data_IF_048049423165
#
_entry.id   IF_048049423165
#
_cell.length_a   1.000
_cell.length_b   1.000
_cell.length_c   1.000
_cell.angle_alpha   90.00
_cell.angle_beta   90.00
_cell.angle_gamma   90.00
#
_symmetry.space_group_name_H-M   'P 1'
#
loop_
_entity.id
_entity.type
_entity.pdbx_description
1 polymer ?
#
# COMPACT_ATOMS: atom_id res chain seq x y z
N UNK A 1 -7.22 15.96 -11.76
CA UNK A 1 -6.92 15.04 -10.57
C UNK A 1 -7.38 15.55 -8.99
N UNK A 2 -8.11 15.12 -8.57
CA UNK A 2 -8.91 15.45 -6.99
C UNK A 2 -7.72 15.11 -6.34
N UNK A 3 -7.54 15.85 -4.87
CA UNK A 3 -6.46 16.35 -3.83
C UNK A 3 -7.31 15.79 -2.60
N UNK A 4 -6.98 14.98 -1.81
CA UNK A 4 -8.04 15.48 -0.37
C UNK A 4 -6.71 16.08 -0.07
N UNK A 5 -6.82 17.12 0.89
CA UNK A 5 -5.19 17.15 1.51
C UNK A 5 -5.46 17.27 2.80
N UNK A 6 -6.59 16.84 4.05
CA UNK A 6 -6.05 16.32 4.61
C UNK A 6 -7.64 15.57 5.24
N UNK A 7 -7.09 14.41 5.57
CA UNK A 7 -8.48 13.41 6.52
C UNK A 7 -8.14 12.93 7.36
N UNK A 8 -8.75 12.00 8.22
CA UNK A 8 -8.56 11.10 9.33
C UNK A 8 -9.61 11.01 10.19
N UNK A 9 -9.65 10.50 11.40
CA UNK A 9 -10.88 9.95 11.83
C UNK A 9 -10.55 10.12 13.69
N UNK A 10 -10.72 11.37 14.65
CA UNK A 10 -10.89 11.30 16.32
C UNK A 10 -10.55 9.94 16.71
N UNK A 11 -9.59 9.19 16.97
CA UNK A 11 -9.74 7.83 18.25
C UNK A 11 -9.62 8.49 19.19
N UNK A 12 -10.86 8.59 20.52
CA UNK A 12 -11.04 9.18 21.45
C UNK A 12 -9.99 8.95 22.19
N UNK A 13 -9.67 9.37 23.65
CA UNK A 13 -8.81 9.22 24.49
C UNK A 13 -8.82 7.76 25.30
N UNK A 14 -9.47 7.28 25.84
CA UNK A 14 -9.22 5.97 25.98
C UNK A 14 -9.17 5.13 25.22
N UNK A 15 -8.95 5.35 23.95
CA UNK A 15 -8.14 3.88 22.77
C UNK A 15 -6.83 4.44 23.03
N UNK A 16 -5.96 5.17 23.47
CA UNK A 16 -4.54 5.14 23.89
C UNK A 16 -3.53 3.80 24.48
N UNK A 17 -5.12 3.26 25.41
CA UNK A 17 -4.68 2.10 26.18
C UNK A 17 -4.94 0.86 25.86
N UNK A 18 -5.54 1.07 24.34
CA UNK A 18 -6.42 0.02 23.54
C UNK A 18 -5.07 -1.32 23.58
N UNK A 19 -4.97 -2.33 24.05
CA UNK A 19 -4.72 -3.51 23.93
C UNK A 19 -5.13 -3.53 22.20
N UNK A 20 -4.34 -3.94 21.43
CA UNK A 20 -4.34 -4.56 20.56
C UNK A 20 -5.18 -5.87 19.99
N UNK A 21 -6.14 -5.77 19.34
CA UNK A 21 -7.44 -6.74 18.66
C UNK A 21 -8.65 -6.15 20.12
N UNK A 22 -8.85 -4.69 20.30
CA UNK A 22 -10.23 -4.37 21.18
C UNK A 22 -11.05 -3.82 19.75
N UNK A 23 -12.08 -4.25 20.47
CA UNK A 23 -13.56 -3.62 19.28
C UNK A 23 -13.21 -2.18 18.77
N UNK A 24 -12.56 -1.22 19.69
CA UNK A 24 -12.57 0.26 19.13
C UNK A 24 -11.42 0.19 18.09
N UNK A 25 -10.65 -0.18 18.12
CA UNK A 25 -9.64 -0.59 16.84
C UNK A 25 -9.87 -1.04 16.08
N UNK A 26 -10.69 -2.34 16.27
CA UNK A 26 -11.39 -3.01 15.35
C UNK A 26 -12.01 -2.14 14.38
N UNK A 27 -13.33 -1.06 14.66
CA UNK A 27 -14.00 -0.12 14.30
C UNK A 27 -13.31 1.11 13.42
N UNK A 28 -12.28 1.09 14.12
CA UNK A 28 -11.29 2.31 13.43
C UNK A 28 -10.87 2.30 12.71
N UNK A 29 -9.96 0.68 12.23
CA UNK A 29 -9.54 0.03 11.48
C UNK A 29 -10.41 -0.34 10.09
N UNK A 30 -11.45 -0.54 10.22
CA UNK A 30 -12.49 -0.55 9.37
C UNK A 30 -12.78 0.88 8.58
N UNK A 31 -12.93 1.65 9.29
CA UNK A 31 -13.36 3.20 8.65
C UNK A 31 -12.80 3.64 8.25
N UNK A 32 -11.02 3.38 8.44
CA UNK A 32 -9.86 3.54 7.78
C UNK A 32 -9.71 2.96 6.14
N UNK A 33 -10.23 1.48 6.42
CA UNK A 33 -10.46 0.70 5.73
C UNK A 33 -11.02 0.98 4.12
N UNK A 34 -12.57 1.60 4.76
CA UNK A 34 -13.30 1.96 3.79
C UNK A 34 -13.33 3.16 3.16
N UNK A 35 -12.94 4.19 3.77
CA UNK A 35 -12.45 5.11 3.38
C UNK A 35 -11.16 5.14 2.26
N UNK A 36 -10.07 4.52 2.99
CA UNK A 36 -9.00 4.24 1.75
C UNK A 36 -9.48 3.69 0.42
N UNK A 37 -10.71 2.57 0.52
CA UNK A 37 -10.98 1.85 -0.63
C UNK A 37 -12.17 3.08 -1.05
N UNK A 38 -12.47 3.91 -1.40
CA UNK A 38 -13.24 4.60 -1.53
C UNK A 38 -12.23 5.91 -2.58
N UNK A 39 -11.06 6.14 -1.70
CA UNK A 39 -9.96 7.04 -2.31
C UNK A 39 -9.37 6.09 -3.78
N UNK A 40 -9.29 4.54 -3.27
CA UNK A 40 -8.61 4.23 -4.14
C UNK A 40 -10.33 4.04 -5.91
N UNK A 41 -10.67 3.93 -5.40
CA UNK A 41 -12.03 3.81 -6.74
C UNK A 41 -11.80 5.23 -7.46
N UNK A 42 -12.47 6.03 -6.32
CA UNK A 42 -12.16 7.68 -7.06
C UNK A 42 -10.71 7.61 -7.52
N UNK A 43 -9.90 7.31 -7.96
CA UNK A 43 -8.33 7.90 -8.15
C UNK A 43 -7.94 8.93 -7.56
N UNK A 44 -8.05 9.11 -5.96
CA UNK A 44 -7.92 10.10 -5.57
C UNK A 44 -6.47 10.11 -4.49
N UNK A 45 -5.78 11.24 -4.48
CA UNK A 45 -4.75 11.35 -4.02
C UNK A 45 -5.06 11.89 -2.33
N UNK A 46 -4.36 11.73 -1.21
CA UNK A 46 -5.32 12.19 -0.41
C UNK A 46 -3.80 12.14 0.99
N UNK A 47 -3.58 13.00 1.93
CA UNK A 47 -2.71 13.27 3.10
C UNK A 47 -3.40 12.54 3.87
N UNK A 48 -3.07 11.90 4.92
CA UNK A 48 -3.27 11.46 6.62
C UNK A 48 -2.99 12.72 7.31
N UNK A 49 -3.89 12.94 8.41
CA UNK A 49 -3.49 13.82 9.18
C UNK A 49 -3.02 13.11 10.45
N UNK A 50 -2.71 13.24 11.28
CA UNK A 50 -1.31 13.60 11.24
C UNK A 50 -0.73 12.84 11.94
N UNK A 51 0.75 13.14 11.39
CA UNK A 51 1.82 12.22 11.89
C UNK A 51 2.65 12.04 13.16
N UNK A 52 2.78 13.14 13.69
CA UNK A 52 2.50 12.69 15.36
C UNK A 52 1.92 13.81 16.04
N UNK A 53 1.02 13.57 17.18
CA UNK A 53 0.36 14.48 17.89
C UNK A 53 1.03 15.35 19.25
N UNK A 54 1.25 16.61 19.30
CA UNK A 54 1.68 17.25 20.28
C UNK A 54 0.65 17.48 21.40
N UNK A 55 1.25 17.39 22.74
CA UNK A 55 -0.06 17.09 23.61
C UNK A 55 -0.27 18.49 23.92
N UNK A 56 -0.04 19.66 24.17
CA UNK A 56 -0.36 21.04 23.91
C UNK A 56 -1.58 21.48 22.79
N UNK A 57 -1.15 20.76 22.22
CA UNK A 57 -2.53 20.81 20.47
C UNK A 57 -3.81 19.58 20.84
N UNK A 58 -3.43 18.98 21.51
CA UNK A 58 -4.21 17.89 21.86
C UNK A 58 -4.95 18.08 23.10
N UNK A 59 -4.46 18.84 23.78
CA UNK A 59 -5.42 19.43 25.14
C UNK A 59 -6.31 20.78 24.30
N UNK A 60 -5.76 21.30 24.05
CA UNK A 60 -6.65 22.39 22.80
C UNK A 60 -7.82 22.09 22.14
N UNK A 61 -7.53 21.34 21.18
CA UNK A 61 -8.27 20.33 20.23
C UNK A 61 -9.43 19.65 20.60
N UNK A 62 -9.17 18.83 21.33
CA UNK A 62 -10.24 17.93 21.99
C UNK A 62 -10.15 16.96 23.14
N UNK A 63 -9.42 17.60 23.75
CA UNK A 63 -9.02 17.34 25.40
C UNK A 63 -8.29 16.05 25.54
N UNK A 64 -7.74 15.53 24.86
CA UNK A 64 -6.92 14.54 25.40
C UNK A 64 -5.71 13.99 24.37
N UNK A 65 -5.19 12.97 24.30
CA UNK A 65 -3.91 12.35 23.34
C UNK A 65 -4.22 12.41 22.28
N UNK A 66 -3.21 12.93 21.45
CA UNK A 66 -3.89 13.17 19.88
C UNK A 66 -4.46 11.80 19.04
N UNK A 67 -5.53 12.32 19.27
CA UNK A 67 -6.81 11.50 18.34
C UNK A 67 -6.58 11.07 16.90
N UNK A 68 -5.80 12.03 16.27
CA UNK A 68 -5.75 12.37 14.82
C UNK A 68 -4.15 11.25 14.26
N UNK A 69 -3.46 11.77 15.11
CA UNK A 69 -2.02 10.99 14.72
C UNK A 69 -1.77 9.54 14.72
N UNK A 70 -0.76 8.76 13.71
CA UNK A 70 -0.80 7.38 13.64
C UNK A 70 0.50 7.43 14.86
N UNK A 71 0.91 8.14 15.49
CA UNK A 71 1.56 7.72 16.64
C UNK A 71 0.77 8.35 17.83
N UNK A 72 1.13 7.51 19.08
CA UNK A 72 0.52 7.78 20.14
C UNK A 72 1.44 9.31 20.44
N UNK A 73 1.45 9.62 21.74
CA UNK A 73 2.49 10.90 22.50
C UNK A 73 3.44 10.47 23.59
N UNK A 74 4.08 9.34 22.87
CA UNK A 74 5.01 8.20 23.43
C UNK A 74 6.92 9.08 22.83
N UNK A 75 7.76 9.31 23.63
CA UNK A 75 8.84 9.20 22.95
C UNK A 75 9.32 8.12 22.69
N UNK A 76 8.63 7.01 22.32
CA UNK A 76 9.25 5.90 21.64
C UNK A 76 8.20 5.74 20.83
N UNK A 77 9.19 5.65 19.32
CA UNK A 77 7.72 6.05 18.02
C UNK A 77 8.16 4.61 17.94
N UNK A 78 8.74 3.76 18.23
CA UNK A 78 8.40 2.27 17.83
C UNK A 78 7.42 1.10 18.55
N UNK A 79 7.20 1.87 19.89
CA UNK A 79 6.22 1.04 20.48
C UNK A 79 4.79 2.07 20.37
N UNK A 80 5.10 3.52 20.18
CA UNK A 80 3.98 4.82 19.93
C UNK A 80 3.23 4.21 18.67
N UNK A 81 3.11 3.29 17.85
CA UNK A 81 2.63 3.19 16.11
C UNK A 81 1.15 2.40 16.56
N UNK A 82 0.52 3.34 15.69
CA UNK A 82 -1.06 3.31 15.65
C UNK A 82 -0.64 1.96 14.49
N UNK A 83 -0.64 0.70 14.38
CA UNK A 83 -0.86 -0.25 13.88
C UNK A 83 -2.25 -0.05 12.87
N UNK A 84 -3.26 -0.22 13.57
CA UNK A 84 -4.78 -0.29 13.09
C UNK A 84 -4.82 0.66 12.35
N UNK A 85 -4.06 1.86 12.21
CA UNK A 85 -4.24 3.19 11.02
C UNK A 85 -3.17 2.70 10.05
N UNK A 86 -2.00 2.61 10.23
CA UNK A 86 -0.66 2.73 9.67
C UNK A 86 -0.32 1.55 9.04
N UNK A 87 -1.14 0.20 9.31
CA UNK A 87 -1.42 -0.64 8.02
C UNK A 87 -2.17 -0.70 6.88
N UNK A 88 -3.24 0.33 7.32
CA UNK A 88 -4.11 0.97 6.27
C UNK A 88 -3.52 1.80 5.33
N UNK A 89 -3.25 2.51 5.65
CA UNK A 89 -2.19 3.89 4.57
C UNK A 89 -1.70 3.83 4.57
N UNK A 90 -0.60 2.58 4.31
CA UNK A 90 0.63 2.20 4.21
C UNK A 90 0.44 1.13 2.77
N UNK A 91 -0.65 0.95 2.69
CA UNK A 91 -1.20 -0.02 2.45
C UNK A 91 -0.50 0.30 0.26
N UNK A 92 -0.40 -1.15 -0.60
CA UNK A 92 0.12 -1.03 -1.61
C UNK A 92 -0.54 -0.23 -2.84
N UNK A 93 0.20 0.79 -3.57
CA UNK A 93 -0.70 1.91 -4.47
C UNK A 93 0.01 2.04 -5.84
N UNK A 94 -0.11 2.30 -6.59
CA UNK A 94 0.17 2.85 -7.85
C UNK A 94 0.87 4.42 -7.70
N UNK A 95 2.04 4.85 -7.71
CA UNK A 95 2.62 5.56 -7.06
C UNK A 95 2.74 7.00 -8.37
N UNK A 96 3.31 6.24 -9.48
CA UNK A 96 3.19 6.44 -10.92
C UNK A 96 3.41 5.83 -12.07
N UNK A 97 2.47 5.60 -12.64
CA UNK A 97 2.03 4.76 -13.93
C UNK A 97 2.48 5.50 -15.54
N UNK A 98 3.12 4.73 -16.02
CA UNK A 98 3.61 5.39 -17.44
C UNK A 98 2.38 4.65 -18.56
N UNK A 99 1.43 5.58 -18.92
CA UNK A 99 0.11 5.15 -19.13
C UNK A 99 -1.31 5.55 -18.33
N UNK A 100 -2.16 4.99 -18.48
CA UNK A 100 -3.35 5.63 -17.51
C UNK A 100 -3.77 4.73 -16.77
N UNK A 101 -4.45 4.71 -15.72
CA UNK A 101 -4.71 4.07 -14.60
C UNK A 101 -6.73 3.91 -14.94
N UNK A 102 -6.95 2.55 -15.14
CA UNK A 102 -8.08 2.26 -15.33
C UNK A 102 -8.61 2.42 -13.91
N UNK A 103 -8.02 2.10 -13.04
CA UNK A 103 -8.92 1.21 -11.24
C UNK A 103 -7.45 0.35 -10.87
N UNK A 104 -7.69 0.67 -9.57
CA UNK A 104 -6.73 -0.41 -8.69
C UNK A 104 -7.48 0.03 -7.06
N UNK A 105 -7.45 -1.27 -6.28
CA UNK A 105 -7.77 -1.89 -5.15
C UNK A 105 -6.82 -2.06 -4.28
N UNK A 106 -6.65 -1.86 -3.49
CA UNK A 106 -6.07 -2.78 -2.14
C UNK A 106 -6.97 -3.47 -1.58
N UNK A 107 -7.45 -4.85 -1.39
CA UNK A 107 -7.93 -5.71 -0.73
C UNK A 107 -7.26 -5.94 0.68
N UNK A 108 -7.67 -5.13 2.16
CA UNK A 108 -6.71 -5.28 3.15
C UNK A 108 -7.21 -6.79 3.65
N UNK A 109 -8.13 -7.67 3.39
CA UNK A 109 -8.67 -9.15 3.66
C UNK A 109 -7.47 -10.13 3.08
N UNK A 110 -7.20 -10.01 2.39
CA UNK A 110 -6.56 -10.88 1.43
C UNK A 110 -4.88 -10.32 0.75
N UNK A 111 -4.84 -8.95 1.57
CA UNK A 111 -3.37 -8.12 1.19
C UNK A 111 -3.27 -8.41 -0.55
N UNK A 112 -4.23 -8.34 -1.46
CA UNK A 112 -3.92 -8.01 -2.92
C UNK A 112 -4.08 -6.73 -3.35
N UNK A 113 -3.37 -6.36 -4.09
CA UNK A 113 -3.61 -4.96 -5.00
C UNK A 113 -3.95 -5.47 -6.26
N UNK A 114 -4.97 -5.11 -6.43
CA UNK A 114 -5.84 -4.98 -7.93
C UNK A 114 -5.41 -3.58 -8.87
N UNK A 115 -5.37 -3.84 -9.92
CA UNK A 115 -4.54 -3.02 -10.78
C UNK A 115 -4.93 -3.21 -12.13
N UNK A 116 -5.66 -2.43 -12.85
CA UNK A 116 -5.81 -2.01 -13.87
C UNK A 116 -5.32 -0.93 -14.78
N UNK A 117 -4.35 -1.20 -15.87
CA UNK A 117 -3.60 -0.20 -16.58
C UNK A 117 -4.14 -0.23 -17.74
N UNK A 118 -3.85 0.72 -18.39
CA UNK A 118 -3.61 0.82 -20.34
C UNK A 118 -1.86 1.69 -20.00
N UNK A 119 -1.03 0.55 -20.19
CA UNK A 119 0.07 1.14 -20.50
C UNK A 119 0.51 1.94 -21.68
N UNK A 120 1.52 3.05 -21.72
CA UNK A 120 2.31 3.66 -22.37
C UNK A 120 3.32 4.34 -22.18
N UNK A 121 4.62 3.07 -23.22
CA UNK A 121 5.55 2.70 -22.75
C UNK A 121 6.50 4.15 -23.03
N UNK A 122 6.32 5.12 -23.76
CA UNK A 122 6.43 6.46 -24.30
C UNK A 122 6.84 7.11 -22.80
N UNK A 123 5.86 7.31 -21.93
CA UNK A 123 5.58 7.85 -20.75
C UNK A 123 6.59 7.78 -19.74
N UNK A 124 7.92 6.88 -19.94
CA UNK A 124 8.63 6.59 -19.14
C UNK A 124 8.00 5.39 -18.14
N UNK A 125 8.93 5.35 -17.07
CA UNK A 125 8.74 4.52 -15.83
C UNK A 125 7.81 4.12 -14.90
N UNK A 126 7.00 2.85 -14.49
CA UNK A 126 6.04 3.40 -13.86
C UNK A 126 7.04 2.56 -12.38
N UNK A 127 6.37 3.28 -11.41
CA UNK A 127 6.75 3.04 -9.60
C UNK A 127 5.21 2.10 -9.18
N UNK A 128 5.23 1.39 -8.31
CA UNK A 128 4.76 0.68 -7.67
C UNK A 128 4.97 0.53 -6.26
N UNK A 129 4.22 1.13 -5.00
CA UNK A 129 4.70 0.89 -4.09
C UNK A 129 4.11 -0.55 -3.43
N UNK A 130 4.94 -1.18 -2.91
CA UNK A 130 4.18 -2.66 -2.55
C UNK A 130 4.26 -2.64 -0.75
N UNK A 131 5.24 -1.88 -0.43
CA UNK A 131 5.52 -2.13 1.45
C UNK A 131 5.64 -3.39 2.04
N UNK A 132 6.03 -4.31 1.12
CA UNK A 132 6.49 -5.67 1.29
C UNK A 132 6.89 -5.92 2.93
N UNK A 133 7.60 -5.30 3.68
CA UNK A 133 7.93 -5.61 4.65
C UNK A 133 7.06 -5.61 5.70
N UNK A 134 5.86 -4.82 5.68
CA UNK A 134 4.56 -4.56 6.17
C UNK A 134 3.22 -5.22 5.80
N UNK A 135 3.36 -5.48 4.78
CA UNK A 135 2.09 -6.39 3.99
C UNK A 135 2.25 -7.74 3.42
N UNK A 136 3.76 -7.96 3.40
CA UNK A 136 4.42 -9.66 2.96
C UNK A 136 5.51 -10.06 3.22
N UNK A 137 5.48 -10.33 4.67
CA UNK A 137 6.73 -10.28 5.16
C UNK A 137 7.32 -11.58 4.79
N UNK A 138 6.54 -12.94 4.14
CA UNK A 138 6.55 -14.10 3.87
C UNK A 138 6.90 -13.70 1.97
N UNK A 139 6.83 -12.78 1.65
CA UNK A 139 7.17 -12.48 0.09
C UNK A 139 5.69 -12.54 -0.59
N UNK A 140 5.99 -12.20 -1.61
CA UNK A 140 4.34 -11.68 -2.73
C UNK A 140 5.06 -12.06 -4.33
N UNK A 141 3.94 -12.31 -4.81
CA UNK A 141 3.75 -12.72 -6.23
C UNK A 141 2.95 -11.95 -7.38
N UNK A 142 3.72 -11.48 -8.02
CA UNK A 142 3.02 -10.70 -9.31
C UNK A 142 2.43 -11.06 -10.70
N UNK A 143 0.79 -11.15 -10.86
CA UNK A 143 0.44 -11.70 -11.88
C UNK A 143 0.50 -11.18 -12.76
N UNK A 144 0.32 -10.51 -13.83
CA UNK A 144 0.05 -9.99 -14.78
C UNK A 144 -0.86 -10.75 -15.97
N UNK A 145 -2.41 -10.47 -16.47
CA UNK A 145 -3.13 -10.76 -16.90
C UNK A 145 -3.86 -12.38 -16.37
N UNK A 146 -3.42 -12.64 -15.29
CA UNK A 146 -3.25 -13.84 -14.06
C UNK A 146 -2.52 -14.53 -14.59
N UNK A 147 -1.37 -14.87 -15.40
CA UNK A 147 -0.10 -15.48 -15.92
C UNK A 147 0.43 -14.75 -14.87
N UNK A 148 1.49 -15.84 -14.30
CA UNK A 148 2.38 -15.76 -13.39
C UNK A 148 4.18 -15.03 -13.51
N UNK A 149 4.36 -14.08 -13.51
CA UNK A 149 5.49 -13.43 -13.94
C UNK A 149 6.83 -13.28 -12.91
N UNK A 150 6.70 -12.82 -11.42
CA UNK A 150 7.41 -12.80 -10.62
C UNK A 150 6.90 -13.04 -9.51
N UNK A 151 8.34 -13.25 -8.41
CA UNK A 151 8.07 -13.32 -6.80
C UNK A 151 9.08 -12.60 -6.23
N UNK A 152 8.64 -11.68 -4.95
CA UNK A 152 10.20 -11.80 -4.09
C UNK A 152 9.99 -12.85 -3.59
N UNK A 153 11.25 -13.13 -2.50
CA UNK A 153 11.35 -13.88 -1.84
C UNK A 153 12.27 -13.35 -0.47
N UNK A 154 11.87 -13.13 0.48
CA UNK A 154 12.75 -12.49 1.33
C UNK A 154 13.76 -13.07 2.28
N UNK A 155 13.81 -14.01 2.20
CA UNK A 155 14.77 -15.08 2.93
C UNK A 155 16.21 -15.83 1.73
N UNK A 156 15.68 -14.80 0.10
CA UNK A 156 16.62 -15.40 -0.66
C UNK A 156 17.81 -14.45 -0.54
N UNK A 157 17.32 -13.34 -0.24
CA UNK A 157 17.96 -11.76 -0.59
C UNK A 157 18.42 -11.40 -2.07
N UNK A 158 17.69 -12.22 -3.15
CA UNK A 158 17.99 -12.20 -4.22
C UNK A 158 16.56 -11.71 -4.92
N UNK A 159 16.67 -10.01 -5.27
CA UNK A 159 15.86 -8.92 -5.84
C UNK A 159 14.28 -10.15 -6.16
N UNK A 160 13.58 -9.63 -7.11
CA UNK A 160 12.58 -10.09 -8.22
C UNK A 160 13.06 -11.19 -8.58
N UNK A 161 12.54 -12.57 -8.72
CA UNK A 161 12.81 -13.29 -9.48
C UNK A 161 11.78 -14.09 -10.83
N UNK A 162 11.81 -14.24 -11.93
CA UNK A 162 10.76 -14.58 -12.51
C UNK A 162 11.12 -16.07 -12.54
N UNK A 163 9.72 -16.57 -12.65
CA UNK A 163 8.92 -17.70 -12.97
C UNK A 163 8.64 -18.12 -14.58
N UNK A 164 7.93 -17.22 -14.64
CA UNK A 164 7.24 -17.44 -16.35
C UNK A 164 7.20 -16.21 -16.82
N UNK A 165 7.25 -15.68 -17.50
CA UNK A 165 7.79 -14.27 -18.34
C UNK A 165 6.21 -14.35 -19.38
N UNK A 166 5.14 -13.06 -19.46
CA UNK A 166 4.20 -13.25 -20.54
C UNK A 166 4.77 -13.14 -21.24
N UNK A 167 4.45 -13.81 -22.68
CA UNK A 167 4.84 -13.61 -23.73
C UNK A 167 4.93 -11.73 -23.99
N UNK A 168 6.33 -11.49 -24.35
CA UNK A 168 6.52 -9.97 -24.78
C UNK A 168 6.70 -9.27 -23.79
N UNK A 169 7.17 -10.29 -22.10
CA UNK A 169 7.50 -9.19 -21.21
C UNK A 169 8.88 -9.79 -21.03
N UNK A 170 10.34 -8.74 -20.73
CA UNK A 170 11.52 -8.79 -20.68
C UNK A 170 11.69 -8.84 -18.88
N UNK A 171 12.13 -10.11 -18.63
CA UNK A 171 11.92 -9.75 -17.49
C UNK A 171 13.19 -8.62 -16.60
N UNK A 172 13.93 -7.84 -16.93
CA UNK A 172 14.70 -6.90 -17.04
C UNK A 172 14.26 -5.74 -16.72
N UNK A 173 12.86 -5.54 -17.56
CA UNK A 173 12.03 -4.52 -17.51
C UNK A 173 11.64 -3.87 -15.93
N UNK A 174 11.78 -5.05 -15.35
CA UNK A 174 11.20 -5.33 -13.41
C UNK A 174 11.92 -5.36 -12.73
N UNK A 175 12.37 -4.02 -11.85
CA UNK A 175 13.40 -3.80 -10.71
C UNK A 175 12.29 -3.86 -9.41
N UNK A 176 13.14 -4.27 -8.92
CA UNK A 176 12.62 -4.54 -6.85
C UNK A 176 14.21 -3.47 -6.59
N UNK A 177 13.00 -2.30 -6.04
CA UNK A 177 14.10 -1.94 -5.23
C UNK A 177 13.68 -1.62 -3.60
N UNK A 178 14.16 -2.55 -3.02
CA UNK A 178 14.25 -2.90 -1.33
C UNK A 178 14.19 -1.77 -0.64
N UNK A 179 15.10 -0.52 -0.88
CA UNK A 179 14.77 0.15 0.20
C UNK A 179 14.06 1.25 0.05
N UNK A 180 13.29 1.74 -1.34
CA UNK A 180 12.16 2.07 -1.00
C UNK A 180 10.42 1.54 -1.03
N UNK A 181 11.20 -0.07 -0.96
CA UNK A 181 9.67 -1.15 -1.25
C UNK A 181 9.02 -0.77 -2.39
N UNK A 182 9.75 -0.40 -3.64
CA UNK A 182 8.59 -0.32 -4.95
C UNK A 182 9.15 -1.09 -6.24
N UNK A 183 8.64 -1.59 -6.64
CA UNK A 183 8.48 -2.33 -7.82
C UNK A 183 8.63 -0.91 -8.83
N UNK A 184 9.66 -1.19 -9.76
CA UNK A 184 9.86 -0.35 -10.69
C UNK A 184 9.75 -1.21 -12.00
N UNK A 185 8.76 -0.75 -13.02
CA UNK A 185 8.69 -1.37 -14.35
C UNK A 185 9.02 -0.50 -15.35
N UNK A 186 10.46 -0.51 -15.96
CA UNK A 186 10.50 0.11 -16.83
C UNK A 186 9.91 0.14 -17.98
N UNK A 187 9.59 -1.21 -18.76
CA UNK A 187 8.90 -1.17 -19.66
C UNK A 187 7.68 -1.99 -19.63
N UNK A 188 6.24 -1.61 -19.80
CA UNK A 188 5.07 -3.15 -19.67
C UNK A 188 5.26 -3.83 -21.33
N UNK A 189 4.97 -5.04 -20.74
CA UNK A 189 4.48 -6.07 -21.77
C UNK A 189 2.95 -5.17 -22.73
N UNK A 190 3.20 -5.75 -23.48
CA UNK A 190 1.56 -5.47 -24.55
C UNK A 190 1.22 -3.81 -23.97
N UNK A 191 2.23 -3.01 -25.31
CA UNK A 191 1.80 -1.38 -24.92
C UNK A 191 0.75 -1.17 -25.29
N UNK A 192 0.05 0.16 -24.72
CA UNK A 192 -1.75 0.35 -25.41
C UNK A 192 -2.43 -0.67 -25.24
N UNK A 193 -2.43 -1.84 -24.88
CA UNK A 193 -3.06 -2.56 -24.47
C UNK A 193 -3.62 -2.80 -22.77
N UNK A 194 -5.14 -3.45 -22.71
CA UNK A 194 -5.29 -2.99 -21.05
C UNK A 194 -4.76 -4.21 -20.37
N UNK A 195 -3.83 -4.10 -19.30
CA UNK A 195 -3.12 -4.96 -18.44
C UNK A 195 -3.84 -5.17 -16.62
N UNK A 196 -4.27 -6.21 -16.54
CA UNK A 196 -4.78 -6.65 -15.27
C UNK A 196 -3.37 -6.61 -14.76
N UNK A 197 -2.60 -6.37 -13.37
CA UNK A 197 -1.66 -6.15 -12.52
C UNK A 197 -2.35 -6.57 -11.28
N UNK A 198 -1.87 -7.73 -10.70
CA UNK A 198 -1.91 -8.17 -9.04
C UNK A 198 -0.72 -8.48 -8.49
N UNK A 199 -1.03 -8.27 -7.36
CA UNK A 199 0.13 -8.44 -6.03
C UNK A 199 -0.81 -8.52 -5.07
N UNK A 200 -0.26 -10.01 -4.89
CA UNK A 200 -0.94 -11.05 -4.05
C UNK A 200 0.05 -11.63 -2.91
N UNK A 201 -0.02 -12.14 -2.08
CA UNK A 201 0.78 -13.08 -0.50
C UNK A 201 1.41 -13.74 -1.15
N UNK A 202 2.49 -14.27 -0.67
CA UNK A 202 3.36 -15.40 -0.64
C UNK A 202 4.08 -15.75 -2.25
N UNK A 203 4.84 -16.98 -2.28
CA UNK A 203 5.00 -17.07 -3.51
C UNK A 203 4.68 -18.62 -3.70
N UNK A 204 3.65 -18.13 -4.85
CA UNK A 204 2.67 -19.14 -5.68
C UNK A 204 3.55 -20.40 -6.27
N UNK A 205 3.92 -21.48 -5.78
CA UNK A 205 4.33 -22.57 -6.31
C UNK A 205 3.39 -23.07 -7.62
N UNK A 206 3.44 -22.99 -8.64
CA UNK A 206 2.94 -23.46 -9.69
C UNK A 206 3.42 -25.06 -10.25
N UNK A 207 3.10 -26.11 -9.36
CA UNK A 207 3.14 -27.36 -9.84
C UNK A 207 2.39 -27.58 -11.48
#
# INVERSE_FOLDING_TARGET
PIFIGEWGFPTFATTDTIIEGNLGQLKYRELYIRTAEVFDRMGVGSIKAWFLGNRSMQNFLYGGPSTWSIFNDSTDVGTAERKYITDVISRPFPQTIAGDIQSFLFNHATRTLDLNIKPDNTKGASKIFIGANRHYPDGFSILINNDFVMYYNPLKNVGIETYKAPKGANPSDFIWDEKSQKLIVLKWPFDKEELVIKVVPGIRNFN
#
